data_IF_356426704901
#
_entry.id   IF_356426704901
#
_cell.length_a   1.000
_cell.length_b   1.000
_cell.length_c   1.000
_cell.angle_alpha   90.00
_cell.angle_beta   90.00
_cell.angle_gamma   90.00
#
_symmetry.space_group_name_H-M   'P 1'
#
loop_
_entity.id
_entity.type
_entity.pdbx_description
1 polymer ?
#
# COMPACT_ATOMS: atom_id res chain seq x y z
N UNK A 1 -15.66 -0.62 11.24
CA UNK A 1 -14.74 -0.59 9.68
C UNK A 1 -14.84 0.64 9.33
N UNK A 2 -15.97 0.94 8.69
CA UNK A 2 -16.01 2.07 8.17
C UNK A 2 -15.85 3.67 8.32
N UNK A 3 -16.08 3.79 9.74
CA UNK A 3 -15.80 5.23 10.59
C UNK A 3 -14.23 5.27 10.74
N UNK A 4 -13.26 3.99 11.28
CA UNK A 4 -12.17 3.91 11.62
C UNK A 4 -11.27 4.60 10.51
N UNK A 5 -11.52 3.98 8.99
CA UNK A 5 -10.95 4.23 8.28
C UNK A 5 -10.93 5.90 7.36
N UNK A 6 -12.05 6.60 7.58
CA UNK A 6 -11.72 8.23 7.83
C UNK A 6 -11.05 8.75 8.48
N UNK A 7 -11.03 8.01 9.64
CA UNK A 7 -9.93 8.90 10.57
C UNK A 7 -8.60 8.39 10.33
N UNK A 8 -8.02 8.04 9.06
CA UNK A 8 -6.89 7.46 8.94
C UNK A 8 -6.28 7.63 7.67
N UNK A 9 -7.44 8.72 6.64
CA UNK A 9 -7.68 8.93 5.47
C UNK A 9 -6.53 10.44 5.38
N UNK A 10 -5.02 10.19 4.05
CA UNK A 10 -4.89 11.95 3.94
C UNK A 10 -5.78 13.16 4.09
N UNK A 11 -4.89 13.74 4.26
CA UNK A 11 -6.08 15.45 4.41
C UNK A 11 -5.86 15.80 2.51
N UNK A 12 -7.24 15.95 2.52
CA UNK A 12 -7.98 16.37 0.80
C UNK A 12 -6.76 16.89 0.21
N UNK A 13 -5.83 17.37 0.67
CA UNK A 13 -4.71 18.50 -0.31
C UNK A 13 -3.15 17.90 -0.28
N UNK A 14 -3.32 16.58 0.38
CA UNK A 14 -2.51 15.70 0.16
C UNK A 14 -1.72 15.12 -1.33
N UNK A 15 -2.34 14.86 -1.87
CA UNK A 15 -2.06 14.08 -3.51
C UNK A 15 -1.61 15.91 -4.24
N UNK A 16 -2.34 16.76 -4.09
CA UNK A 16 -1.10 18.23 -4.36
C UNK A 16 -0.28 18.54 -3.80
N UNK A 17 -0.02 17.86 -2.72
CA UNK A 17 1.12 18.64 -2.34
C UNK A 17 2.23 17.37 -2.11
N UNK A 18 2.23 16.54 -2.62
CA UNK A 18 2.97 15.32 -2.98
C UNK A 18 3.07 15.64 -4.44
N UNK A 19 2.22 16.17 -5.44
CA UNK A 19 3.14 16.56 -7.06
C UNK A 19 3.41 17.70 -7.07
N UNK A 20 3.06 18.42 -6.26
CA UNK A 20 3.86 19.76 -6.24
C UNK A 20 5.23 19.90 -5.45
N UNK A 21 5.45 19.30 -3.93
CA UNK A 21 6.54 19.48 -3.23
C UNK A 21 7.59 19.27 -3.81
N UNK A 22 8.29 20.12 -4.73
CA UNK A 22 9.55 20.05 -4.67
C UNK A 22 10.84 18.68 -5.10
N UNK A 23 9.98 17.89 -6.17
CA UNK A 23 10.14 16.83 -6.99
C UNK A 23 9.39 17.62 -8.01
N UNK A 24 9.35 18.39 -8.97
CA UNK A 24 8.85 18.96 -10.14
C UNK A 24 10.14 18.27 -10.90
N UNK A 25 10.01 17.32 -12.21
CA UNK A 25 11.29 16.51 -12.93
C UNK A 25 10.72 17.44 -14.15
N UNK A 26 11.27 18.47 -15.18
CA UNK A 26 11.24 18.76 -16.24
C UNK A 26 11.78 20.13 -16.21
N UNK A 27 13.17 19.92 -17.09
CA UNK A 27 13.74 20.53 -18.41
C UNK A 27 14.72 21.16 -18.22
N UNK A 28 15.77 21.98 -16.87
CA UNK A 28 16.53 22.43 -17.45
C UNK A 28 17.78 21.51 -16.17
N UNK A 29 17.12 20.67 -15.36
CA UNK A 29 17.12 20.08 -13.88
C UNK A 29 17.48 19.07 -14.27
N UNK A 30 18.50 18.63 -15.23
CA UNK A 30 18.90 16.95 -14.89
C UNK A 30 19.96 16.67 -14.05
N UNK A 31 20.83 17.34 -14.41
CA UNK A 31 21.89 17.57 -13.51
C UNK A 31 21.50 17.98 -12.22
N UNK A 32 20.88 18.99 -11.18
CA UNK A 32 20.22 19.18 -10.68
C UNK A 32 19.29 18.18 -9.86
N UNK A 33 18.47 16.91 -10.72
CA UNK A 33 17.47 16.54 -10.09
C UNK A 33 18.53 15.02 -10.59
N UNK A 34 19.63 14.77 -10.67
CA UNK A 34 20.47 13.84 -10.62
C UNK A 34 21.01 13.79 -9.18
N UNK A 35 21.71 14.83 -8.97
CA UNK A 35 21.65 15.59 -7.36
C UNK A 35 20.86 15.50 -6.27
N UNK A 36 19.49 15.56 -6.69
CA UNK A 36 18.33 16.17 -5.73
C UNK A 36 18.09 14.42 -5.81
N UNK A 37 17.66 13.74 -6.76
CA UNK A 37 17.14 12.18 -6.66
C UNK A 37 18.58 11.77 -5.99
N UNK A 38 19.55 11.99 -6.49
CA UNK A 38 20.52 11.21 -5.67
C UNK A 38 20.44 11.66 -4.17
N UNK A 39 20.55 12.54 -3.92
CA UNK A 39 20.47 13.21 -2.38
C UNK A 39 18.92 13.08 -1.02
N UNK A 40 17.99 12.67 -2.17
CA UNK A 40 17.03 12.18 -1.24
C UNK A 40 16.69 10.44 -1.43
N UNK A 41 17.22 10.03 -2.49
CA UNK A 41 16.86 8.54 -2.75
C UNK A 41 17.02 7.80 -1.14
N UNK A 42 18.55 8.05 -0.56
CA UNK A 42 18.60 7.34 0.71
C UNK A 42 17.30 7.79 1.82
N UNK A 43 16.78 8.89 1.89
CA UNK A 43 15.83 9.24 2.83
C UNK A 43 14.83 8.49 2.74
N UNK A 44 14.07 8.60 1.39
CA UNK A 44 12.52 7.58 0.61
C UNK A 44 13.06 5.66 1.05
N UNK A 45 14.39 5.26 1.15
CA UNK A 45 14.44 4.17 1.46
C UNK A 45 14.80 4.37 2.60
N UNK A 46 14.99 4.90 3.78
CA UNK A 46 14.84 4.98 5.12
C UNK A 46 13.83 5.03 5.49
N UNK A 47 12.91 5.55 4.98
CA UNK A 47 11.43 5.42 5.43
C UNK A 47 10.49 4.67 4.74
N UNK A 48 10.73 4.22 3.60
CA UNK A 48 10.12 2.55 3.37
C UNK A 48 10.57 1.56 4.23
N UNK A 49 11.91 1.40 4.29
CA UNK A 49 11.75 0.06 5.39
C UNK A 49 11.81 1.08 7.24
N UNK A 50 11.55 2.26 7.09
CA UNK A 50 11.10 2.20 8.66
C UNK A 50 9.38 2.17 8.39
N UNK A 51 8.89 2.49 7.84
CA UNK A 51 7.37 2.11 7.30
C UNK A 51 7.17 0.64 7.35
N UNK A 52 7.57 -0.13 6.44
CA UNK A 52 7.30 -1.33 6.68
C UNK A 52 7.91 -1.94 7.74
N UNK A 53 8.86 -1.85 8.46
CA UNK A 53 9.02 -2.32 10.16
C UNK A 53 7.82 -1.94 11.20
N UNK A 54 7.42 -0.74 10.91
CA UNK A 54 6.00 -0.68 11.45
C UNK A 54 5.20 -1.72 11.21
N UNK A 55 4.58 -1.36 9.79
CA UNK A 55 3.80 -2.47 9.39
C UNK A 55 4.04 -3.64 9.78
N UNK A 56 5.04 -4.30 9.93
CA UNK A 56 5.25 -5.76 10.02
C UNK A 56 4.94 -6.16 11.27
N UNK A 57 5.53 -4.84 12.23
CA UNK A 57 5.07 -5.23 14.04
C UNK A 57 3.59 -4.88 14.21
N UNK A 58 3.15 -4.65 13.19
CA UNK A 58 2.06 -4.20 13.82
C UNK A 58 0.65 -5.65 13.49
N UNK A 59 1.32 -5.97 12.14
CA UNK A 59 0.40 -7.13 11.48
C UNK A 59 0.61 -8.28 11.24
N UNK A 60 2.11 -8.65 11.48
CA UNK A 60 2.71 -10.14 11.67
C UNK A 60 2.47 -10.26 13.10
N UNK A 61 2.61 -11.75 13.71
CA UNK A 61 2.74 -12.49 14.72
C UNK A 61 4.02 -12.81 15.28
N UNK A 62 4.67 -12.87 13.71
CA UNK A 62 6.30 -13.42 13.90
C UNK A 62 7.33 -11.89 12.78
N UNK A 63 7.79 -11.03 13.95
CA UNK A 63 8.30 -9.89 13.30
C UNK A 63 9.81 -10.42 12.71
N UNK A 64 9.81 -10.24 11.16
CA UNK A 64 11.35 -10.20 10.61
C UNK A 64 11.98 -8.90 11.23
N UNK A 65 13.87 -9.26 11.29
CA UNK A 65 14.81 -8.46 11.88
C UNK A 65 14.32 -7.30 10.96
N UNK A 66 14.55 -5.99 11.31
CA UNK A 66 15.06 -5.02 10.64
C UNK A 66 15.71 -5.12 9.63
N UNK A 67 16.89 -5.81 9.67
CA UNK A 67 17.79 -6.62 9.02
C UNK A 67 17.04 -6.70 7.28
N UNK A 68 16.44 -7.84 7.45
CA UNK A 68 15.73 -8.70 6.67
C UNK A 68 14.80 -7.89 5.64
N UNK A 69 14.23 -6.93 6.61
CA UNK A 69 13.33 -5.64 6.01
C UNK A 69 13.85 -5.06 4.75
N UNK A 70 15.47 -4.93 4.83
CA UNK A 70 16.37 -3.99 3.95
C UNK A 70 16.30 -4.96 2.59
N UNK A 71 15.27 -4.79 1.57
CA UNK A 71 15.20 -6.02 0.10
C UNK A 71 16.37 -5.33 -0.42
N UNK A 72 16.83 -7.04 -0.95
CA UNK A 72 17.79 -7.31 -1.86
C UNK A 72 18.55 -6.21 -2.40
N UNK A 73 17.93 -5.42 -3.54
CA UNK A 73 18.22 -4.33 -4.57
C UNK A 73 18.39 -3.31 -3.57
N UNK A 74 18.32 -3.00 -2.36
CA UNK A 74 18.74 -1.36 -1.36
C UNK A 74 20.08 -1.12 -1.71
N UNK A 75 20.25 -0.13 -2.72
CA UNK A 75 21.45 0.65 -2.67
C UNK A 75 21.94 1.24 -1.60
N UNK A 76 21.35 1.23 -0.28
CA UNK A 76 21.87 1.81 1.27
C UNK A 76 21.48 0.83 2.00
N UNK A 77 22.47 0.61 2.70
CA UNK A 77 22.54 -0.29 3.71
C UNK A 77 22.43 0.36 5.46
N UNK A 78 21.49 0.73 6.22
CA UNK A 78 21.24 1.38 7.23
C UNK A 78 21.66 0.20 8.42
N UNK A 79 22.37 0.88 9.84
CA UNK A 79 22.20 0.87 10.87
C UNK A 79 20.88 0.25 11.36
N UNK A 80 20.66 -0.52 12.25
CA UNK A 80 18.85 -0.49 13.46
C UNK A 80 19.13 0.58 14.28
N UNK A 81 20.07 1.33 14.86
CA UNK A 81 19.88 2.59 15.30
C UNK A 81 19.42 3.60 14.39
N UNK A 82 19.55 3.91 13.59
CA UNK A 82 19.17 4.78 12.18
C UNK A 82 17.64 4.60 11.37
N UNK A 83 17.31 2.93 11.88
CA UNK A 83 16.23 2.86 11.53
C UNK A 83 15.03 3.00 12.42
N UNK A 84 15.50 2.63 13.63
CA UNK A 84 15.16 2.99 14.90
C UNK A 84 15.06 4.58 15.42
N UNK A 85 15.66 5.30 14.85
CA UNK A 85 15.17 6.56 14.80
C UNK A 85 13.95 7.15 13.72
N UNK A 86 14.23 6.55 12.62
CA UNK A 86 13.37 6.86 11.05
C UNK A 86 11.77 6.24 11.95
N UNK A 87 11.79 5.35 12.65
CA UNK A 87 10.84 4.83 12.79
C UNK A 87 10.51 5.76 14.00
N UNK A 88 10.62 6.12 15.16
CA UNK A 88 10.42 7.51 15.82
C UNK A 88 9.70 8.08 14.91
N UNK A 89 10.50 8.82 14.09
CA UNK A 89 10.14 9.99 13.85
C UNK A 89 8.58 9.71 12.94
N UNK A 90 8.22 8.54 12.81
CA UNK A 90 7.15 8.29 11.67
C UNK A 90 5.92 8.35 12.56
N UNK A 91 6.64 7.49 13.82
CA UNK A 91 5.35 7.31 14.54
C UNK A 91 4.93 8.22 15.14
N UNK A 92 5.71 9.29 16.27
CA UNK A 92 5.44 10.89 16.70
C UNK A 92 4.59 11.42 15.64
N UNK A 93 5.23 11.65 14.21
CA UNK A 93 4.58 12.25 13.18
C UNK A 93 2.79 11.94 13.21
N UNK A 94 2.81 10.27 12.82
CA UNK A 94 1.70 9.91 12.58
C UNK A 94 0.77 9.93 14.01
N UNK A 95 1.48 10.63 14.97
CA UNK A 95 0.87 11.04 15.97
C UNK A 95 0.22 9.25 17.05
N UNK A 96 1.17 8.15 16.42
CA UNK A 96 1.06 6.67 16.93
C UNK A 96 -0.44 6.09 16.31
N UNK A 97 -1.44 6.86 15.36
CA UNK A 97 -2.35 6.42 14.48
C UNK A 97 -1.34 5.60 13.64
N UNK A 98 -1.35 4.23 14.12
CA UNK A 98 -1.03 3.04 13.51
C UNK A 98 -1.87 1.82 12.74
N UNK A 99 -3.01 2.16 13.08
CA UNK A 99 -4.44 1.26 13.29
C UNK A 99 -5.22 1.55 12.15
N UNK A 100 -4.50 1.99 11.14
CA UNK A 100 -4.96 1.88 9.75
C UNK A 100 -5.51 0.94 9.07
N UNK A 101 -7.05 0.86 8.35
CA UNK A 101 -8.28 -0.11 7.99
C UNK A 101 -7.64 -0.64 6.10
N UNK A 102 -6.80 -1.19 5.82
CA UNK A 102 -6.40 -1.82 4.80
C UNK A 102 -7.92 -2.64 3.77
N UNK A 103 -7.55 -2.29 2.77
CA UNK A 103 -8.55 -2.41 1.63
C UNK A 103 -8.41 -4.26 1.83
N UNK A 104 -7.45 -5.05 2.25
CA UNK A 104 -7.70 -6.55 2.50
C UNK A 104 -8.32 -6.63 4.07
N UNK A 105 -8.36 -5.63 4.78
CA UNK A 105 -9.89 -6.00 6.09
C UNK A 105 -10.96 -6.12 5.62
N UNK A 106 -11.43 -5.68 4.57
CA UNK A 106 -12.99 -5.71 3.93
C UNK A 106 -13.41 -6.94 2.81
N UNK A 107 -12.25 -7.59 2.82
CA UNK A 107 -12.17 -8.67 1.13
C UNK A 107 -13.26 -9.74 1.85
N UNK A 108 -12.82 -9.97 2.99
CA UNK A 108 -13.75 -11.32 3.68
C UNK A 108 -15.67 -11.17 2.75
N UNK A 109 -15.65 -9.81 4.02
CA UNK A 109 -17.18 -9.34 3.86
C UNK A 109 -17.48 -8.68 2.73
N UNK A 110 -17.05 -8.41 1.89
CA UNK A 110 -17.72 -8.49 0.31
C UNK A 110 -17.39 -9.30 -0.41
N UNK A 111 -17.02 -10.56 -0.49
CA UNK A 111 -16.91 -12.16 -0.74
C UNK A 111 -17.67 -12.93 -0.30
N UNK A 112 -17.93 -13.06 1.01
CA UNK A 112 -19.08 -13.84 1.49
C UNK A 112 -20.00 -13.28 1.19
N UNK A 113 -20.57 -11.85 0.82
CA UNK A 113 -21.95 -11.23 1.08
C UNK A 113 -22.05 -11.52 -0.74
N UNK A 114 -20.79 -10.82 -1.57
CA UNK A 114 -21.32 -11.67 -3.49
C UNK A 114 -21.93 -13.38 -3.19
N UNK A 115 -20.78 -13.89 -2.84
CA UNK A 115 -21.14 -15.27 -2.82
C UNK A 115 -22.23 -16.02 -2.12
N UNK A 116 -23.22 -15.43 -1.58
CA UNK A 116 -24.51 -15.69 -0.82
C UNK A 116 -23.70 -16.79 0.11
N UNK A 117 -22.94 -15.94 0.73
CA UNK A 117 -22.62 -17.08 2.21
C UNK A 117 -21.90 -18.02 1.82
N UNK A 118 -21.07 -18.56 1.11
CA UNK A 118 -20.49 -19.63 0.59
C UNK A 118 -19.07 -18.79 0.59
N UNK A 119 -18.34 -19.75 1.11
CA UNK A 119 -16.80 -19.61 1.24
C UNK A 119 -16.03 -18.87 0.05
N UNK A 120 -15.36 -18.20 -0.02
CA UNK A 120 -14.63 -17.48 -1.44
C UNK A 120 -13.70 -18.91 -1.63
N UNK A 121 -13.36 -18.84 -2.91
CA UNK A 121 -12.48 -19.91 -3.42
C UNK A 121 -10.52 -19.07 -3.42
N UNK A 122 -9.83 -19.78 -2.69
CA UNK A 122 -8.88 -19.12 -2.87
C UNK A 122 -8.23 -18.85 -4.08
N UNK A 123 -8.96 -18.95 -5.31
CA UNK A 123 -8.60 -18.10 -6.59
C UNK A 123 -9.10 -16.72 -6.40
N UNK A 124 -10.52 -17.00 -6.04
CA UNK A 124 -10.85 -15.07 -6.13
C UNK A 124 -10.30 -14.23 -4.79
N UNK A 125 -9.39 -14.88 -3.53
CA UNK A 125 -9.12 -14.40 -2.59
C UNK A 125 -7.71 -13.70 -3.62
N UNK A 126 -6.56 -14.85 -4.48
CA UNK A 126 -5.80 -14.33 -4.75
C UNK A 126 -5.96 -13.25 -5.60
N UNK A 127 -6.48 -13.58 -6.84
CA UNK A 127 -7.35 -11.99 -7.28
C UNK A 127 -7.12 -10.81 -7.10
N UNK A 128 -8.51 -10.86 -5.84
CA UNK A 128 -8.66 -9.82 -4.99
C UNK A 128 -7.13 -9.39 -4.42
N UNK A 129 -6.36 -10.14 -4.36
CA UNK A 129 -5.15 -9.30 -3.68
C UNK A 129 -4.30 -9.18 -5.12
N UNK A 130 -4.07 -9.67 -5.88
CA UNK A 130 -3.14 -8.71 -7.00
C UNK A 130 -4.14 -7.37 -7.24
N UNK A 131 -5.37 -7.81 -7.58
CA UNK A 131 -6.30 -6.16 -7.87
C UNK A 131 -5.67 -5.06 -6.78
N UNK A 132 -5.82 -5.51 -5.53
CA UNK A 132 -5.22 -4.96 -4.43
C UNK A 132 -4.06 -4.23 -4.75
N UNK A 133 -3.05 -5.36 -4.70
CA UNK A 133 -2.14 -4.56 -5.15
C UNK A 133 -1.32 -3.68 -6.04
N UNK A 134 -2.08 -4.53 -7.38
CA UNK A 134 -1.89 -3.37 -8.58
C UNK A 134 -2.23 -1.94 -8.11
N UNK A 135 -3.21 -1.37 -6.88
CA UNK A 135 -4.07 -0.17 -7.06
C UNK A 135 -2.53 0.62 -5.78
N UNK A 136 -1.77 -0.13 -5.38
CA UNK A 136 -0.84 0.51 -4.37
C UNK A 136 0.27 0.96 -5.52
N UNK A 137 0.41 0.76 -6.84
CA UNK A 137 1.84 0.91 -7.78
C UNK A 137 1.33 1.99 -8.11
N UNK A 138 0.22 2.83 -7.95
CA UNK A 138 -0.61 4.20 -8.81
C UNK A 138 -0.50 5.20 -7.44
N UNK A 139 -0.04 5.83 -7.58
CA UNK A 139 -0.42 7.21 -6.50
C UNK A 139 -2.02 8.05 -6.54
N UNK A 140 -2.87 7.70 -7.81
CA UNK A 140 -4.04 8.39 -7.52
C UNK A 140 -5.07 7.39 -7.17
N UNK A 141 -4.78 5.88 -6.77
CA UNK A 141 -6.05 5.60 -5.58
C UNK A 141 -6.06 5.84 -4.22
N UNK A 142 -4.82 6.74 -3.87
CA UNK A 142 -4.80 7.23 -2.88
C UNK A 142 -5.89 7.86 -2.10
N UNK A 143 -6.68 9.15 -2.92
CA UNK A 143 -7.98 9.25 -2.93
C UNK A 143 -8.95 8.83 -2.69
N UNK A 144 -8.86 7.30 -3.23
CA UNK A 144 -10.53 6.38 -2.84
C UNK A 144 -10.29 5.65 -1.39
N UNK A 145 -10.87 5.62 -0.76
CA UNK A 145 -11.17 4.57 0.38
C UNK A 145 -10.71 2.98 0.34
N UNK A 146 -10.18 2.73 1.40
CA UNK A 146 -9.84 1.33 1.72
C UNK A 146 -11.09 0.19 1.10
N UNK A 147 -12.30 1.06 1.84
CA UNK A 147 -13.89 -0.28 1.18
C UNK A 147 -13.72 0.23 0.13
N UNK A 148 -13.82 1.49 -0.82
CA UNK A 148 -13.84 1.36 -2.00
C UNK A 148 -13.02 0.67 -3.20
N UNK A 149 -11.67 0.65 -3.32
CA UNK A 149 -10.67 0.27 -3.16
C UNK A 149 -11.25 -1.78 -2.83
N UNK A 150 -11.61 -2.25 -2.09
CA UNK A 150 -11.76 -3.38 -1.75
C UNK A 150 -13.07 -4.14 -2.89
N UNK A 151 -14.19 -3.30 -2.39
CA UNK A 151 -15.55 -3.11 -3.01
C UNK A 151 -15.53 -3.24 -4.91
N UNK A 152 -13.88 -2.63 -5.53
CA UNK A 152 -13.69 -2.39 -6.76
C UNK A 152 -13.07 -4.18 -6.97
N UNK A 153 -11.99 -4.41 -6.18
CA UNK A 153 -11.51 -5.52 -6.37
C UNK A 153 -12.26 -6.90 -6.59
N UNK A 154 -13.07 -6.71 -5.35
CA UNK A 154 -14.25 -8.02 -5.42
C UNK A 154 -14.94 -8.26 -6.59
N UNK A 155 -15.44 -6.36 -7.25
CA UNK A 155 -16.86 -6.94 -8.08
C UNK A 155 -15.65 -7.36 -9.79
N UNK A 156 -14.20 -6.57 -9.47
CA UNK A 156 -14.18 -7.40 -10.60
C UNK A 156 -13.40 -8.65 -10.81
N UNK A 157 -13.20 -9.16 -10.02
CA UNK A 157 -12.52 -10.82 -9.36
C UNK A 157 -13.58 -11.61 -9.77
N UNK A 158 -15.14 -11.14 -9.66
CA UNK A 158 -16.52 -11.63 -9.54
C UNK A 158 -16.54 -11.63 -11.22
N UNK A 159 -16.57 -10.50 -11.96
CA UNK A 159 -16.52 -10.21 -13.51
C UNK A 159 -15.93 -10.84 -14.20
N UNK A 160 -14.66 -11.43 -13.73
CA UNK A 160 -13.77 -12.10 -14.64
C UNK A 160 -14.46 -13.35 -14.49
N UNK A 161 -14.79 -13.83 -13.18
CA UNK A 161 -15.18 -15.40 -13.35
C UNK A 161 -16.30 -15.74 -13.91
N UNK A 162 -17.24 -14.66 -14.14
CA UNK A 162 -17.90 -14.71 -15.17
C UNK A 162 -17.75 -15.18 -16.51
N UNK A 163 -17.13 -14.04 -16.83
CA UNK A 163 -16.45 -14.33 -18.25
C UNK A 163 -15.59 -15.70 -18.57
N UNK A 164 -15.30 -15.94 -18.20
CA UNK A 164 -14.21 -17.68 -18.04
C UNK A 164 -15.09 -18.31 -17.78
N UNK A 165 -16.52 -18.52 -16.93
CA UNK A 165 -17.19 -19.37 -17.29
C UNK A 165 -18.10 -19.86 -18.67
N UNK A 166 -18.57 -18.30 -18.91
CA UNK A 166 -19.11 -18.49 -20.37
C UNK A 166 -18.24 -18.87 -21.78
N UNK A 167 -17.18 -18.51 -21.02
CA UNK A 167 -15.70 -19.27 -22.60
C UNK A 167 -15.78 -20.86 -22.15
N UNK A 168 -15.73 -21.44 -21.46
CA UNK A 168 -15.99 -22.51 -21.18
C UNK A 168 -17.10 -23.25 -21.51
N UNK A 169 -18.15 -22.88 -20.80
CA UNK A 169 -19.35 -23.42 -21.43
C UNK A 169 -19.78 -23.50 -23.32
N UNK A 170 -18.84 -22.45 -23.82
CA UNK A 170 -19.01 -22.38 -25.23
C UNK A 170 -17.57 -23.22 -26.47
N UNK A 171 -17.13 -23.76 -25.89
CA UNK A 171 -16.56 -24.52 -26.09
C UNK A 171 -16.44 -25.93 -26.11
#
# INVERSE_FOLDING_TARGET
MIRKESENLPSCDYLKRLRNGKMDVASRDEVLDWIAKESKSWMMQLLAVACLSIAAKMAETDVPLSLDLQTGDSKYVFEGRTIQRMKLLVLTTLKWRMQAVTPFSFMDYYLTKINSDRIASCSSIVKCTELILSTLKGINFIEFKPSEIAAAAVAISVAVETEVVDIEKAI
#
